data_IF_724144218543
#
_entry.id   IF_724144218543
#
_cell.length_a   1.000
_cell.length_b   1.000
_cell.length_c   1.000
_cell.angle_alpha   90.00
_cell.angle_beta   90.00
_cell.angle_gamma   90.00
#
_symmetry.space_group_name_H-M   'P 1'
#
loop_
_entity.id
_entity.type
_entity.pdbx_description
1 polymer ?
#
# COMPACT_ATOMS: atom_id res chain seq x y z
N UNK A 1 -2.00 16.74 -25.29
CA UNK A 1 -0.93 17.97 -24.27
C UNK A 1 -2.23 18.18 -23.31
N UNK A 2 -3.51 18.01 -23.02
CA UNK A 2 -4.43 17.95 -21.36
C UNK A 2 -4.10 16.97 -20.55
N UNK A 3 -3.33 16.06 -20.83
CA UNK A 3 -3.27 14.93 -19.95
C UNK A 3 -1.43 14.93 -19.11
N UNK A 4 -1.01 15.62 -19.75
CA UNK A 4 0.20 15.94 -19.07
C UNK A 4 0.22 17.02 -18.16
N UNK A 5 0.07 17.95 -18.29
CA UNK A 5 -0.38 19.20 -17.80
C UNK A 5 -1.48 19.19 -16.35
N UNK A 6 -2.27 18.23 -16.51
CA UNK A 6 -3.51 17.79 -15.12
C UNK A 6 -2.26 16.78 -14.68
N UNK A 7 -1.36 15.76 -14.81
CA UNK A 7 -0.50 15.06 -13.95
C UNK A 7 0.28 16.06 -13.75
N UNK A 8 1.17 16.79 -14.22
CA UNK A 8 1.89 17.87 -13.20
C UNK A 8 1.22 19.03 -12.20
N UNK A 9 0.17 18.91 -12.31
CA UNK A 9 -1.05 19.67 -11.74
C UNK A 9 -0.98 18.91 -10.05
N UNK A 10 -1.40 17.70 -10.39
CA UNK A 10 -2.01 16.58 -9.49
C UNK A 10 -0.67 16.10 -8.71
N UNK A 11 0.78 15.81 -9.89
CA UNK A 11 2.00 15.83 -9.16
C UNK A 11 2.22 16.89 -7.72
N UNK A 12 1.65 18.60 -8.70
CA UNK A 12 2.47 19.75 -7.08
C UNK A 12 1.59 19.41 -6.19
N UNK A 13 0.45 18.62 -6.19
CA UNK A 13 -0.86 18.66 -5.21
C UNK A 13 -0.10 17.42 -4.01
N UNK A 14 0.10 16.22 -4.96
CA UNK A 14 0.35 15.03 -4.23
C UNK A 14 1.52 15.78 -3.33
N UNK A 15 2.64 16.18 -3.90
CA UNK A 15 3.90 16.60 -3.25
C UNK A 15 3.35 17.87 -2.12
N UNK A 16 2.54 18.25 -2.08
CA UNK A 16 2.03 19.35 -0.83
C UNK A 16 1.47 18.57 -0.01
N UNK A 17 0.26 17.21 -0.29
CA UNK A 17 -0.57 16.27 0.43
C UNK A 17 0.71 15.54 1.17
N UNK A 18 1.58 14.87 0.55
CA UNK A 18 2.86 14.09 1.28
C UNK A 18 3.38 15.09 2.13
N UNK A 19 3.96 16.50 2.00
CA UNK A 19 4.48 17.73 3.22
C UNK A 19 3.61 17.27 3.84
N UNK A 20 2.63 17.89 3.98
CA UNK A 20 1.20 18.05 5.22
C UNK A 20 1.13 16.57 5.79
N UNK A 21 1.38 15.40 5.14
CA UNK A 21 1.24 13.89 5.84
C UNK A 21 2.32 13.73 7.16
N UNK A 22 3.75 14.75 6.39
CA UNK A 22 4.65 14.63 7.53
C UNK A 22 4.72 15.51 8.09
N UNK A 23 3.78 16.45 8.51
CA UNK A 23 3.71 17.61 9.24
C UNK A 23 3.12 16.93 11.09
N UNK A 24 4.20 16.93 12.19
CA UNK A 24 3.89 16.24 13.25
C UNK A 24 2.92 17.30 14.05
N UNK A 25 2.62 18.52 13.71
CA UNK A 25 1.96 19.13 14.36
C UNK A 25 0.09 19.18 13.83
N UNK A 26 0.01 18.26 12.51
CA UNK A 26 -1.29 18.09 12.07
C UNK A 26 -2.48 17.70 13.08
N UNK A 27 -3.43 18.31 13.13
CA UNK A 27 -4.68 17.89 13.62
C UNK A 27 -5.44 16.37 13.31
N UNK A 28 -5.60 15.66 13.97
CA UNK A 28 -6.00 14.23 14.18
C UNK A 28 -7.05 14.18 13.12
N UNK A 29 -8.21 14.87 12.80
CA UNK A 29 -8.98 15.01 11.48
C UNK A 29 -8.44 15.07 10.36
N UNK A 30 -7.62 15.63 10.61
CA UNK A 30 -7.10 16.13 8.63
C UNK A 30 -5.98 14.81 8.66
N UNK A 31 -5.24 14.07 9.56
CA UNK A 31 -4.52 12.66 9.69
C UNK A 31 -5.57 11.65 9.19
N UNK A 32 -6.88 11.84 9.64
CA UNK A 32 -7.49 10.24 9.14
C UNK A 32 -7.99 10.81 7.57
N UNK A 33 -8.61 11.81 7.70
CA UNK A 33 -8.46 11.82 5.88
C UNK A 33 -7.41 12.21 5.08
N UNK A 34 -6.13 12.18 5.44
CA UNK A 34 -4.91 11.86 4.44
C UNK A 34 -4.72 10.38 4.55
N UNK A 35 -5.14 9.70 5.70
CA UNK A 35 -5.39 8.07 5.79
C UNK A 35 -6.01 7.52 4.52
N UNK A 36 -7.17 8.38 4.00
CA UNK A 36 -7.78 7.77 2.99
C UNK A 36 -7.46 8.03 1.95
N UNK A 37 -6.17 8.92 1.45
CA UNK A 37 -5.75 9.71 0.02
C UNK A 37 -6.09 8.68 -1.09
N UNK A 38 -6.22 9.09 -2.29
CA UNK A 38 -6.27 7.99 -3.24
C UNK A 38 -4.54 7.71 -3.42
N UNK A 39 -3.82 8.87 -3.26
CA UNK A 39 -2.33 8.49 -3.46
C UNK A 39 -1.58 7.30 -2.37
N UNK A 40 -0.92 6.29 -2.66
CA UNK A 40 -0.28 5.26 -1.84
C UNK A 40 0.94 6.19 -1.27
N UNK A 41 1.57 6.84 -1.79
CA UNK A 41 2.92 7.26 -0.96
C UNK A 41 1.98 8.38 0.02
N UNK A 42 1.27 9.06 -0.06
CA UNK A 42 0.41 9.82 0.80
C UNK A 42 -0.19 9.12 2.49
N UNK A 43 -0.61 8.05 2.05
CA UNK A 43 -1.26 7.17 3.40
C UNK A 43 0.22 6.43 3.62
N UNK A 44 0.71 5.55 2.71
CA UNK A 44 2.19 5.39 3.56
C UNK A 44 2.30 6.14 4.73
N UNK A 45 3.12 7.56 4.07
CA UNK A 45 3.80 8.91 5.11
C UNK A 45 2.15 8.83 6.58
N UNK A 46 1.31 8.64 6.44
CA UNK A 46 0.46 9.01 7.63
C UNK A 46 0.65 7.59 7.99
N UNK A 47 0.89 6.47 7.65
CA UNK A 47 1.21 5.41 8.56
C UNK A 47 2.13 4.65 9.53
N UNK A 48 3.27 5.62 8.66
CA UNK A 48 4.43 5.92 9.28
C UNK A 48 4.74 7.15 10.59
N UNK A 49 3.51 7.95 11.32
CA UNK A 49 3.28 8.70 11.99
C UNK A 49 3.60 8.00 13.56
N UNK A 50 4.77 8.68 14.43
CA UNK A 50 4.75 7.98 15.61
C UNK A 50 3.54 8.49 17.02
N UNK A 51 3.15 9.33 16.18
CA UNK A 51 2.05 10.06 17.37
C UNK A 51 0.52 9.08 16.93
N UNK A 52 0.24 8.39 15.87
CA UNK A 52 -0.44 7.33 15.92
C UNK A 52 -1.01 5.79 16.38
N UNK A 53 -1.65 5.84 17.66
CA UNK A 53 -2.12 4.21 17.90
C UNK A 53 -1.89 3.51 16.89
N UNK A 54 -1.77 2.04 17.09
CA UNK A 54 -2.09 0.87 16.25
C UNK A 54 -3.24 0.57 15.91
N UNK A 55 -4.27 0.64 16.59
CA UNK A 55 -5.72 0.97 15.68
C UNK A 55 -6.38 1.76 15.00
N UNK A 56 -5.29 3.02 15.27
CA UNK A 56 -5.34 4.25 14.20
C UNK A 56 -4.97 3.66 12.55
N UNK A 57 -3.60 2.98 12.53
CA UNK A 57 -2.85 2.93 11.95
C UNK A 57 -3.41 1.28 11.37
N UNK A 58 -3.95 1.07 11.41
CA UNK A 58 -4.68 -0.08 10.98
C UNK A 58 -5.89 0.38 10.05
N UNK A 59 -6.34 1.63 10.08
CA UNK A 59 -7.27 1.64 9.53
C UNK A 59 -6.37 2.57 7.86
N UNK A 60 -5.21 2.53 8.16
CA UNK A 60 -5.16 3.44 6.89
C UNK A 60 -4.08 2.14 5.92
N UNK A 61 -4.93 1.99 4.56
CA UNK A 61 -4.70 0.98 3.78
C UNK A 61 -3.53 1.22 2.75
N UNK A 62 -2.28 0.46 3.53
CA UNK A 62 -0.83 0.34 2.62
C UNK A 62 -0.87 -0.62 1.76
N UNK A 63 -0.49 -0.44 0.30
CA UNK A 63 0.23 -1.37 -0.57
C UNK A 63 1.14 -1.87 0.11
N UNK A 64 1.48 -2.97 -0.16
CA UNK A 64 2.40 -3.28 0.38
C UNK A 64 2.97 -4.94 -0.83
N UNK A 65 3.84 -4.58 -1.75
CA UNK A 65 4.49 -5.53 -2.87
C UNK A 65 5.37 -6.69 -1.61
N UNK A 66 5.06 -7.93 -1.23
CA UNK A 66 5.86 -8.22 -0.32
C UNK A 66 6.97 -8.63 -1.20
N UNK A 67 7.38 -8.61 -2.61
CA UNK A 67 8.40 -8.83 -3.70
C UNK A 67 9.50 -7.82 -3.49
N UNK A 68 8.87 -6.93 -3.56
CA UNK A 68 9.56 -5.53 -3.73
C UNK A 68 10.94 -5.41 -2.20
N UNK A 69 10.68 -6.13 -1.34
CA UNK A 69 11.08 -6.25 0.03
C UNK A 69 11.58 -7.58 0.48
N UNK A 70 11.06 -8.44 -0.18
CA UNK A 70 11.40 -9.90 0.60
C UNK A 70 11.80 -10.72 -0.94
N UNK A 71 12.82 -11.48 -1.37
CA UNK A 71 13.33 -12.32 -1.88
C UNK A 71 12.47 -13.11 -1.66
N UNK A 72 11.10 -14.18 -2.17
CA UNK A 72 10.94 -15.28 -1.89
C UNK A 72 12.15 -16.55 -1.98
N UNK A 73 12.03 -17.10 -0.72
CA UNK A 73 13.55 -18.49 -0.54
C UNK A 73 13.11 -19.19 -1.76
N UNK A 74 13.88 -20.03 -2.19
CA UNK A 74 14.42 -20.84 -3.61
C UNK A 74 13.26 -22.03 -3.08
N UNK A 75 13.05 -22.49 -2.13
CA UNK A 75 11.71 -23.53 -2.30
C UNK A 75 10.04 -23.09 -2.64
N UNK A 76 9.78 -21.52 -2.03
CA UNK A 76 8.88 -20.58 -2.14
C UNK A 76 8.60 -20.38 -4.13
N UNK A 77 9.20 -19.97 -4.69
CA UNK A 77 9.96 -20.03 -6.05
C UNK A 77 9.51 -21.22 -6.78
N UNK A 78 10.07 -22.28 -6.36
CA UNK A 78 9.93 -23.98 -7.32
C UNK A 78 8.09 -24.32 -6.64
N UNK A 79 7.84 -23.44 -5.68
CA UNK A 79 6.61 -24.22 -5.50
C UNK A 79 5.37 -23.50 -6.78
N UNK A 80 5.88 -21.94 -6.96
CA UNK A 80 4.85 -21.05 -7.62
C UNK A 80 4.78 -21.16 -9.20
N UNK A 81 6.14 -22.06 -9.65
CA UNK A 81 5.97 -22.53 -11.04
C UNK A 81 5.56 -24.05 -10.97
N UNK A 82 5.46 -24.66 -9.95
CA UNK A 82 5.23 -26.23 -10.35
C UNK A 82 3.66 -26.38 -9.70
N UNK A 83 2.93 -25.16 -9.99
CA UNK A 83 1.65 -25.69 -9.27
C UNK A 83 0.49 -26.06 -9.85
N UNK A 84 0.27 -27.19 -10.28
CA UNK A 84 -1.16 -27.78 -11.01
C UNK A 84 -2.40 -27.23 -9.75
N UNK A 85 -3.14 -26.68 -11.14
CA UNK A 85 -4.56 -26.16 -10.14
C UNK A 85 -4.96 -26.67 -9.11
N UNK A 86 -5.25 -26.48 -8.02
CA UNK A 86 -6.43 -27.12 -6.87
C UNK A 86 -7.23 -28.28 -7.46
N UNK A 87 -8.09 -27.88 -8.78
CA UNK A 87 -9.11 -28.26 -8.57
C UNK A 87 -9.22 -29.99 -9.49
N UNK A 88 -7.63 -30.44 -9.08
CA UNK A 88 -8.31 -31.61 -9.44
C UNK A 88 -8.39 -33.01 -8.47
N UNK A 89 -9.80 -32.92 -7.87
CA UNK A 89 -9.91 -33.88 -6.57
C UNK A 89 -9.15 -35.44 -7.02
N UNK A 90 -8.30 -36.37 -6.15
CA UNK A 90 -8.27 -37.07 -6.41
C UNK A 90 -9.14 -38.27 -6.62
N UNK A 91 -8.51 -38.88 -7.37
CA UNK A 91 -9.89 -40.29 -8.09
C UNK A 91 -9.65 -40.98 -6.78
N UNK A 92 -11.42 -41.24 -6.87
CA UNK A 92 -12.26 -42.73 -5.57
C UNK A 92 -11.08 -43.37 -5.40
N UNK A 93 -10.64 -43.51 -4.29
CA UNK A 93 -10.01 -45.01 -3.89
C UNK A 93 -10.91 -46.34 -3.96
N UNK A 94 -10.64 -46.99 -4.42
CA UNK A 94 -10.95 -48.81 -4.70
C UNK A 94 -10.37 -49.45 -4.23
#
# INVERSE_FOLDING_TARGET
MLAHELAEDHGTESVLRRATAQNPNLDTDVVALLGRDPEPGVRWLVSVRPDLTEAERSRTAVEFDPSARCNPLPWVRAWRTTRRPCAAAPPPRT
#
